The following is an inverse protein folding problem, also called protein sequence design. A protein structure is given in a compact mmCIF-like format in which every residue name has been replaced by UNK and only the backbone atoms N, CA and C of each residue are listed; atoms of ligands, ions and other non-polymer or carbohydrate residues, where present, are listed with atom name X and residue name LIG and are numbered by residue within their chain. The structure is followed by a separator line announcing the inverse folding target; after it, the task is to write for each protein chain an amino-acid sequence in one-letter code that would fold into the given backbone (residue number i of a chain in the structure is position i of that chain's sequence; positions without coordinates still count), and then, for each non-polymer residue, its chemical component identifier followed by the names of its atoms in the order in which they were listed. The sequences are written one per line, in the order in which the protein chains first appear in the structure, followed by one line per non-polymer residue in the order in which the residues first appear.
data_IF_137749038053
#
_entry.id   IF_137749038053
#
_cell.length_a   1.000
_cell.length_b   1.000
_cell.length_c   1.000
_cell.angle_alpha   90.00
_cell.angle_beta   90.00
_cell.angle_gamma   90.00
#
_symmetry.space_group_name_H-M   'P 1'
#
loop_
_entity.id
_entity.type
_entity.pdbx_description
1 polymer ?
2 non-polymer ?
3 non-polymer ?
4 non-polymer ?
5 non-polymer ?
6 water ?
#
# COMPACT_ATOMS: atom_id res chain seq x y z
N UNK A 1 -9.40 5.55 15.47
CA UNK A 1 -10.58 5.22 14.75
C UNK A 1 -10.29 4.64 13.35
N UNK A 2 -11.23 4.85 12.45
CA UNK A 2 -11.23 4.24 11.11
C UNK A 2 -10.01 4.72 10.34
N UNK A 3 -9.77 6.04 10.28
CA UNK A 3 -8.63 6.57 9.48
C UNK A 3 -7.34 6.05 10.06
N UNK A 4 -7.19 6.06 11.37
CA UNK A 4 -5.93 5.53 11.93
C UNK A 4 -5.76 4.03 11.58
N UNK A 5 -6.83 3.27 11.62
CA UNK A 5 -6.79 1.84 11.26
C UNK A 5 -6.25 1.69 9.84
N UNK A 6 -6.65 2.54 8.93
CA UNK A 6 -6.13 2.47 7.55
C UNK A 6 -4.62 2.64 7.61
N UNK A 7 -4.09 3.59 8.35
CA UNK A 7 -2.63 3.82 8.49
C UNK A 7 -1.96 2.59 9.11
N UNK A 8 -2.57 1.99 10.13
CA UNK A 8 -2.00 0.83 10.83
C UNK A 8 -1.90 -0.32 9.81
N UNK A 9 -2.99 -0.59 9.12
CA UNK A 9 -2.99 -1.73 8.15
C UNK A 9 -1.99 -1.45 7.03
N UNK A 10 -1.95 -0.25 6.49
CA UNK A 10 -0.96 0.13 5.44
C UNK A 10 0.48 -0.08 5.92
N UNK A 11 0.78 0.15 7.18
CA UNK A 11 2.13 0.07 7.72
C UNK A 11 2.69 -1.34 7.70
N UNK A 12 1.85 -2.37 7.60
CA UNK A 12 2.35 -3.75 7.49
C UNK A 12 1.39 -4.47 6.54
N UNK A 13 1.12 -3.84 5.40
CA UNK A 13 -0.02 -4.25 4.56
C UNK A 13 0.10 -5.69 4.06
N UNK A 14 1.29 -6.13 3.61
CA UNK A 14 1.42 -7.51 3.08
C UNK A 14 0.99 -8.51 4.17
N UNK A 15 1.38 -8.31 5.43
CA UNK A 15 1.08 -9.32 6.46
C UNK A 15 -0.38 -9.20 6.87
N UNK A 16 -0.91 -8.00 7.08
CA UNK A 16 -2.35 -7.90 7.37
C UNK A 16 -3.21 -8.44 6.23
N UNK A 17 -2.86 -8.09 4.98
CA UNK A 17 -3.65 -8.54 3.80
C UNK A 17 -3.72 -10.07 3.81
N UNK A 18 -2.57 -10.73 3.99
CA UNK A 18 -2.58 -12.21 3.96
C UNK A 18 -3.35 -12.76 5.14
N UNK A 19 -3.11 -12.20 6.35
CA UNK A 19 -3.77 -12.75 7.57
C UNK A 19 -5.29 -12.58 7.47
N UNK A 20 -5.75 -11.43 6.99
CA UNK A 20 -7.22 -11.15 6.92
C UNK A 20 -7.85 -11.99 5.81
N UNK A 21 -7.19 -12.07 4.66
CA UNK A 21 -7.78 -12.91 3.59
C UNK A 21 -7.80 -14.38 4.02
N UNK A 22 -6.76 -14.87 4.73
CA UNK A 22 -6.77 -16.27 5.23
C UNK A 22 -7.87 -16.44 6.25
N UNK A 23 -8.10 -15.42 7.14
CA UNK A 23 -9.21 -15.55 8.08
C UNK A 23 -10.54 -15.72 7.34
N UNK A 24 -10.74 -14.94 6.27
CA UNK A 24 -11.91 -15.05 5.38
C UNK A 24 -11.98 -16.49 4.85
N UNK A 25 -10.90 -16.96 4.17
CA UNK A 25 -11.01 -18.29 3.51
C UNK A 25 -11.19 -19.45 4.52
N UNK A 26 -10.66 -19.30 5.74
CA UNK A 26 -10.84 -20.34 6.79
C UNK A 26 -12.25 -20.25 7.44
N UNK A 27 -12.80 -19.03 7.61
CA UNK A 27 -14.16 -18.94 8.16
C UNK A 27 -15.23 -19.45 7.19
N UNK A 28 -15.02 -19.20 5.91
CA UNK A 28 -15.94 -19.54 4.81
C UNK A 28 -15.21 -20.37 3.75
N UNK A 29 -14.91 -21.64 4.07
CA UNK A 29 -14.10 -22.46 3.19
C UNK A 29 -14.70 -22.61 1.78
N UNK A 30 -16.03 -22.50 1.66
CA UNK A 30 -16.75 -22.58 0.36
C UNK A 30 -16.34 -21.43 -0.56
N UNK A 31 -15.86 -20.28 -0.04
CA UNK A 31 -15.34 -19.15 -0.87
C UNK A 31 -14.06 -19.56 -1.64
N UNK A 32 -13.36 -20.63 -1.29
CA UNK A 32 -12.24 -21.14 -2.15
C UNK A 32 -12.78 -21.60 -3.52
N UNK A 33 -14.08 -21.91 -3.64
CA UNK A 33 -14.79 -22.16 -4.93
C UNK A 33 -14.45 -21.11 -6.00
N UNK A 34 -14.20 -19.85 -5.60
CA UNK A 34 -13.93 -18.71 -6.53
C UNK A 34 -12.44 -18.63 -6.88
N UNK A 35 -11.57 -19.43 -6.22
CA UNK A 35 -10.09 -19.47 -6.41
C UNK A 35 -9.55 -20.93 -6.41
N UNK A 36 -9.83 -21.68 -7.48
CA UNK A 36 -9.41 -23.10 -7.71
C UNK A 36 -8.06 -23.46 -7.07
N UNK A 37 -6.95 -22.90 -7.58
CA UNK A 37 -5.54 -23.18 -7.15
C UNK A 37 -5.27 -22.87 -5.66
N UNK A 38 -6.32 -22.67 -4.85
CA UNK A 38 -6.14 -22.44 -3.39
C UNK A 38 -6.51 -23.67 -2.55
N UNK A 39 -7.35 -24.55 -3.10
CA UNK A 39 -7.90 -25.78 -2.44
C UNK A 39 -6.74 -26.72 -2.08
N UNK A 40 -6.83 -27.35 -0.89
CA UNK A 40 -5.86 -28.33 -0.35
C UNK A 40 -4.49 -27.74 0.00
N UNK A 41 -4.43 -26.46 0.35
CA UNK A 41 -3.15 -25.80 0.69
C UNK A 41 -3.30 -25.09 2.04
N UNK A 42 -2.39 -25.39 2.97
CA UNK A 42 -2.33 -24.76 4.29
C UNK A 42 -2.05 -23.25 4.13
N UNK A 43 -2.26 -22.46 5.19
CA UNK A 43 -1.98 -21.02 5.11
C UNK A 43 -0.55 -20.70 4.68
N UNK A 44 0.43 -21.42 5.23
CA UNK A 44 1.87 -21.14 4.90
C UNK A 44 2.08 -21.38 3.41
N UNK A 45 1.43 -22.43 2.88
CA UNK A 45 1.62 -22.81 1.46
C UNK A 45 1.02 -21.67 0.61
N UNK A 46 -0.18 -21.20 0.95
CA UNK A 46 -0.85 -20.10 0.21
C UNK A 46 0.06 -18.86 0.20
N UNK A 47 0.67 -18.53 1.34
CA UNK A 47 1.55 -17.34 1.52
C UNK A 47 2.82 -17.49 0.68
N UNK A 48 3.19 -18.72 0.33
CA UNK A 48 4.35 -19.04 -0.56
C UNK A 48 4.01 -18.77 -2.02
N UNK A 49 2.73 -18.91 -2.38
CA UNK A 49 2.27 -18.87 -3.79
C UNK A 49 2.28 -17.43 -4.28
N UNK A 50 3.04 -17.17 -5.32
CA UNK A 50 3.20 -15.83 -5.93
C UNK A 50 1.85 -15.17 -6.11
N UNK A 51 0.95 -15.90 -6.76
CA UNK A 51 -0.37 -15.32 -7.18
C UNK A 51 -1.15 -14.94 -5.94
N UNK A 52 -1.08 -15.77 -4.90
CA UNK A 52 -1.86 -15.47 -3.65
C UNK A 52 -1.38 -14.12 -3.06
N UNK A 53 -0.07 -13.96 -2.90
CA UNK A 53 0.56 -12.72 -2.42
C UNK A 53 0.15 -11.54 -3.28
N UNK A 54 0.09 -11.71 -4.60
CA UNK A 54 -0.16 -10.58 -5.54
C UNK A 54 -1.66 -10.27 -5.55
N UNK A 55 -2.55 -11.26 -5.63
CA UNK A 55 -4.00 -10.98 -5.57
C UNK A 55 -4.33 -10.31 -4.23
N UNK A 56 -3.88 -10.89 -3.14
CA UNK A 56 -4.37 -10.44 -1.80
C UNK A 56 -3.79 -9.06 -1.54
N UNK A 57 -2.55 -8.77 -1.92
CA UNK A 57 -2.01 -7.39 -1.75
C UNK A 57 -2.78 -6.41 -2.65
N UNK A 58 -3.16 -6.77 -3.87
CA UNK A 58 -3.93 -5.83 -4.72
C UNK A 58 -5.32 -5.57 -4.13
N UNK A 59 -5.95 -6.61 -3.59
CA UNK A 59 -7.28 -6.51 -2.97
C UNK A 59 -7.16 -5.48 -1.85
N UNK A 60 -6.17 -5.61 -0.96
CA UNK A 60 -6.07 -4.71 0.26
C UNK A 60 -5.53 -3.35 -0.13
N UNK A 61 -4.66 -3.27 -1.14
CA UNK A 61 -4.22 -1.94 -1.64
C UNK A 61 -5.46 -1.13 -2.05
N UNK A 62 -6.33 -1.70 -2.86
CA UNK A 62 -7.54 -1.00 -3.38
C UNK A 62 -8.53 -0.83 -2.22
N UNK A 63 -8.74 -1.84 -1.39
CA UNK A 63 -9.71 -1.69 -0.24
C UNK A 63 -9.28 -0.51 0.63
N UNK A 64 -8.01 -0.37 0.93
CA UNK A 64 -7.52 0.75 1.80
C UNK A 64 -7.75 2.07 1.07
N UNK A 65 -7.62 2.15 -0.24
CA UNK A 65 -7.92 3.36 -1.03
C UNK A 65 -9.41 3.69 -0.91
N UNK A 66 -10.28 2.69 -1.05
CA UNK A 66 -11.75 2.87 -0.96
C UNK A 66 -12.10 3.38 0.47
N UNK A 67 -11.50 2.78 1.49
CA UNK A 67 -11.72 3.22 2.90
C UNK A 67 -11.21 4.66 3.04
N UNK A 68 -10.09 5.00 2.46
CA UNK A 68 -9.44 6.31 2.54
C UNK A 68 -10.30 7.40 1.91
N UNK A 69 -10.99 7.08 0.82
CA UNK A 69 -11.79 8.03 0.03
C UNK A 69 -13.19 8.17 0.66
N UNK A 70 -13.58 7.27 1.54
CA UNK A 70 -14.89 7.25 2.21
C UNK A 70 -15.00 8.50 3.11
N UNK A 71 -16.22 8.91 3.26
CA UNK A 71 -16.65 9.91 4.31
C UNK A 71 -17.44 9.17 5.39
N UNK A 72 -16.98 9.21 6.66
CA UNK A 72 -17.70 8.58 7.79
C UNK A 72 -18.09 7.14 7.42
N UNK A 73 -17.14 6.40 6.89
CA UNK A 73 -17.34 4.97 6.53
C UNK A 73 -18.33 4.73 5.38
N UNK A 74 -18.62 5.73 4.56
CA UNK A 74 -19.51 5.60 3.39
C UNK A 74 -18.62 5.72 2.15
N UNK A 75 -18.46 4.63 1.37
CA UNK A 75 -17.56 4.68 0.23
C UNK A 75 -18.18 5.50 -0.90
N UNK A 76 -17.35 5.98 -1.81
CA UNK A 76 -17.82 6.67 -3.02
C UNK A 76 -18.56 5.71 -3.94
N UNK A 77 -19.57 6.24 -4.62
CA UNK A 77 -20.36 5.45 -5.60
C UNK A 77 -19.39 5.04 -6.72
N UNK A 78 -18.45 5.89 -7.06
CA UNK A 78 -17.47 5.64 -8.15
C UNK A 78 -16.63 4.41 -7.81
N UNK A 79 -16.21 4.26 -6.58
CA UNK A 79 -15.47 3.05 -6.12
C UNK A 79 -16.34 1.81 -6.24
N UNK A 80 -17.60 1.86 -5.85
CA UNK A 80 -18.53 0.71 -5.95
C UNK A 80 -18.63 0.30 -7.43
N UNK A 81 -18.76 1.29 -8.31
CA UNK A 81 -18.99 1.07 -9.76
C UNK A 81 -17.77 0.32 -10.30
N UNK A 82 -16.59 0.82 -9.95
CA UNK A 82 -15.28 0.22 -10.37
C UNK A 82 -15.25 -1.26 -9.95
N UNK A 83 -15.61 -1.56 -8.70
CA UNK A 83 -15.57 -2.95 -8.17
C UNK A 83 -16.57 -3.86 -8.91
N UNK A 84 -17.75 -3.35 -9.25
CA UNK A 84 -18.81 -4.15 -9.92
C UNK A 84 -18.34 -4.49 -11.33
N UNK A 85 -17.72 -3.49 -11.99
CA UNK A 85 -17.38 -3.44 -13.44
C UNK A 85 -16.15 -4.31 -13.74
N UNK A 86 -15.34 -4.64 -12.74
CA UNK A 86 -14.12 -5.45 -12.89
C UNK A 86 -14.48 -6.82 -13.50
N UNK A 87 -13.85 -7.21 -14.60
CA UNK A 87 -14.12 -8.56 -15.22
C UNK A 87 -13.85 -9.69 -14.20
N UNK A 88 -12.84 -9.52 -13.35
CA UNK A 88 -12.43 -10.45 -12.25
C UNK A 88 -13.61 -10.77 -11.32
N UNK A 89 -14.57 -9.86 -11.22
CA UNK A 89 -15.69 -9.95 -10.26
C UNK A 89 -16.98 -10.36 -10.96
N UNK A 90 -16.89 -10.92 -12.17
CA UNK A 90 -18.05 -11.25 -13.01
C UNK A 90 -18.97 -12.23 -12.24
N UNK A 91 -18.40 -13.25 -11.60
CA UNK A 91 -19.22 -14.31 -10.95
C UNK A 91 -19.77 -13.87 -9.58
N UNK A 92 -19.42 -12.69 -9.12
CA UNK A 92 -19.57 -12.43 -7.66
C UNK A 92 -20.91 -11.80 -7.31
N UNK A 93 -21.30 -11.98 -6.05
CA UNK A 93 -22.49 -11.31 -5.48
C UNK A 93 -22.10 -10.58 -4.21
N UNK A 94 -23.01 -9.80 -3.71
CA UNK A 94 -22.69 -8.97 -2.55
C UNK A 94 -22.28 -9.87 -1.38
N UNK A 95 -22.88 -11.04 -1.25
CA UNK A 95 -22.61 -12.01 -0.16
C UNK A 95 -21.13 -12.34 -0.02
N UNK A 96 -20.41 -12.41 -1.13
CA UNK A 96 -18.93 -12.65 -1.10
C UNK A 96 -18.22 -11.54 -0.32
N UNK A 97 -18.59 -10.31 -0.58
CA UNK A 97 -18.01 -9.10 0.04
C UNK A 97 -18.47 -9.00 1.49
N UNK A 98 -19.73 -9.32 1.77
CA UNK A 98 -20.26 -9.34 3.15
C UNK A 98 -19.38 -10.26 4.00
N UNK A 99 -19.13 -11.47 3.50
CA UNK A 99 -18.36 -12.49 4.26
C UNK A 99 -16.92 -11.98 4.49
N UNK A 100 -16.31 -11.35 3.50
CA UNK A 100 -14.93 -10.80 3.68
C UNK A 100 -14.94 -9.79 4.84
N UNK A 101 -15.96 -8.96 4.94
CA UNK A 101 -15.98 -7.92 6.00
C UNK A 101 -16.33 -8.52 7.34
N UNK A 102 -17.18 -9.52 7.40
CA UNK A 102 -17.40 -10.24 8.67
C UNK A 102 -16.08 -10.82 9.19
N UNK A 103 -15.26 -11.40 8.33
CA UNK A 103 -14.02 -12.03 8.78
C UNK A 103 -13.03 -10.94 9.19
N UNK A 104 -13.02 -9.84 8.46
CA UNK A 104 -12.13 -8.70 8.79
C UNK A 104 -12.52 -8.16 10.18
N UNK A 105 -13.81 -8.01 10.44
CA UNK A 105 -14.23 -7.43 11.76
C UNK A 105 -13.84 -8.41 12.89
N UNK A 106 -14.11 -9.71 12.71
CA UNK A 106 -13.77 -10.73 13.73
C UNK A 106 -12.24 -10.71 13.96
N UNK A 107 -11.45 -10.67 12.90
CA UNK A 107 -9.97 -10.59 13.01
C UNK A 107 -9.57 -9.40 13.91
N UNK A 108 -10.15 -8.24 13.64
CA UNK A 108 -9.86 -7.00 14.41
C UNK A 108 -10.26 -7.18 15.87
N UNK A 109 -11.43 -7.75 16.11
CA UNK A 109 -11.95 -7.98 17.50
C UNK A 109 -10.96 -8.87 18.24
N UNK A 110 -10.40 -9.90 17.57
CA UNK A 110 -9.54 -10.93 18.23
C UNK A 110 -8.11 -10.39 18.42
N UNK A 111 -7.76 -9.33 17.73
CA UNK A 111 -6.38 -8.79 17.76
C UNK A 111 -6.16 -8.11 19.12
N UNK A 112 -4.93 -8.05 19.60
CA UNK A 112 -4.69 -7.31 20.86
C UNK A 112 -4.80 -5.78 20.69
N UNK A 113 -5.11 -5.29 19.50
CA UNK A 113 -4.91 -3.87 19.13
C UNK A 113 -6.24 -3.13 19.04
N UNK A 114 -6.17 -1.80 19.20
CA UNK A 114 -7.35 -0.91 19.38
C UNK A 114 -7.96 -0.54 18.04
N UNK A 115 -8.15 -1.53 17.16
CA UNK A 115 -8.89 -1.26 15.92
C UNK A 115 -10.32 -0.82 16.27
N UNK A 116 -10.88 0.04 15.44
CA UNK A 116 -12.29 0.49 15.55
C UNK A 116 -13.17 -0.50 14.79
N UNK A 117 -13.36 -1.68 15.38
CA UNK A 117 -14.05 -2.80 14.69
C UNK A 117 -15.46 -2.36 14.27
N UNK A 118 -16.15 -1.53 15.08
CA UNK A 118 -17.53 -1.12 14.73
C UNK A 118 -17.54 -0.28 13.45
N UNK A 119 -16.53 0.54 13.23
CA UNK A 119 -16.43 1.38 12.02
C UNK A 119 -16.17 0.47 10.78
N UNK A 120 -15.42 -0.59 10.97
CA UNK A 120 -15.16 -1.52 9.81
C UNK A 120 -16.41 -2.33 9.51
N UNK A 121 -17.18 -2.66 10.54
CA UNK A 121 -18.49 -3.31 10.36
C UNK A 121 -19.42 -2.42 9.52
N UNK A 122 -19.56 -1.15 9.89
CA UNK A 122 -20.37 -0.15 9.15
C UNK A 122 -19.84 0.01 7.72
N UNK A 123 -18.55 0.14 7.57
CA UNK A 123 -17.92 0.31 6.23
C UNK A 123 -18.29 -0.91 5.36
N UNK A 124 -18.18 -2.12 5.90
CA UNK A 124 -18.57 -3.33 5.12
C UNK A 124 -20.01 -3.27 4.67
N UNK A 125 -20.93 -2.91 5.59
CA UNK A 125 -22.38 -2.87 5.27
C UNK A 125 -22.63 -1.78 4.22
N UNK A 126 -21.95 -0.64 4.37
CA UNK A 126 -22.11 0.51 3.45
C UNK A 126 -21.59 0.09 2.07
N UNK A 127 -20.48 -0.63 2.06
CA UNK A 127 -19.91 -1.06 0.76
C UNK A 127 -20.83 -2.07 0.08
N UNK A 128 -21.36 -3.01 0.81
CA UNK A 128 -22.35 -3.97 0.27
C UNK A 128 -23.53 -3.20 -0.34
N UNK A 129 -24.11 -2.23 0.38
CA UNK A 129 -25.22 -1.40 -0.18
C UNK A 129 -24.79 -0.69 -1.47
N UNK A 130 -23.60 -0.10 -1.48
CA UNK A 130 -23.12 0.70 -2.64
C UNK A 130 -22.97 -0.28 -3.84
N UNK A 131 -22.47 -1.45 -3.57
CA UNK A 131 -22.24 -2.43 -4.68
C UNK A 131 -23.58 -2.81 -5.27
N UNK A 132 -24.57 -3.00 -4.44
CA UNK A 132 -25.92 -3.35 -4.93
C UNK A 132 -26.44 -2.19 -5.78
N UNK A 133 -26.29 -0.96 -5.28
CA UNK A 133 -26.77 0.25 -6.01
C UNK A 133 -26.08 0.39 -7.37
N UNK A 134 -24.84 -0.09 -7.45
CA UNK A 134 -23.97 0.08 -8.64
C UNK A 134 -24.20 -1.09 -9.61
N UNK A 135 -24.96 -2.12 -9.21
CA UNK A 135 -25.46 -3.19 -10.09
C UNK A 135 -25.00 -4.59 -9.73
N UNK A 136 -24.26 -4.77 -8.64
CA UNK A 136 -23.88 -6.15 -8.21
C UNK A 136 -25.13 -6.94 -7.78
N UNK A 137 -25.20 -8.23 -8.12
CA UNK A 137 -26.34 -9.10 -7.77
C UNK A 137 -26.21 -9.55 -6.32
N UNK B 1 -3.01 14.12 -12.02
CA UNK B 1 -2.01 14.92 -11.30
C UNK B 1 -1.42 14.20 -10.12
N UNK B 2 -0.86 14.95 -9.17
CA UNK B 2 -0.11 14.40 -8.05
C UNK B 2 -0.98 13.45 -7.23
N UNK B 3 -2.21 13.84 -6.85
CA UNK B 3 -3.08 12.97 -6.00
C UNK B 3 -3.42 11.68 -6.73
N UNK B 4 -3.76 11.75 -8.03
CA UNK B 4 -4.03 10.48 -8.79
C UNK B 4 -2.76 9.64 -8.82
N UNK B 5 -1.60 10.27 -8.96
CA UNK B 5 -0.33 9.49 -8.98
C UNK B 5 -0.18 8.70 -7.68
N UNK B 6 -0.57 9.32 -6.55
CA UNK B 6 -0.47 8.59 -5.27
C UNK B 6 -1.39 7.37 -5.33
N UNK B 7 -2.60 7.55 -5.86
CA UNK B 7 -3.59 6.45 -5.98
C UNK B 7 -3.02 5.35 -6.91
N UNK B 8 -2.40 5.74 -8.00
CA UNK B 8 -1.76 4.78 -8.96
C UNK B 8 -0.70 3.97 -8.22
N UNK B 9 0.24 4.64 -7.59
CA UNK B 9 1.35 3.98 -6.88
C UNK B 9 0.82 3.07 -5.80
N UNK B 10 -0.15 3.54 -5.02
CA UNK B 10 -0.65 2.72 -3.90
C UNK B 10 -1.36 1.47 -4.43
N UNK B 11 -1.95 1.56 -5.61
CA UNK B 11 -2.74 0.43 -6.16
C UNK B 11 -1.88 -0.80 -6.35
N UNK B 12 -0.59 -0.58 -6.65
CA UNK B 12 0.37 -1.69 -6.87
C UNK B 12 1.65 -1.34 -6.15
N UNK B 13 1.50 -1.04 -4.85
CA UNK B 13 2.57 -0.47 -3.99
C UNK B 13 3.88 -1.27 -4.09
N UNK B 14 3.76 -2.58 -3.86
CA UNK B 14 4.93 -3.50 -3.74
C UNK B 14 5.72 -3.44 -5.05
N UNK B 15 5.02 -3.48 -6.18
CA UNK B 15 5.69 -3.52 -7.52
C UNK B 15 6.34 -2.18 -7.83
N UNK B 16 5.61 -1.08 -7.63
CA UNK B 16 6.19 0.25 -7.91
C UNK B 16 7.32 0.53 -6.92
N UNK B 17 7.14 0.19 -5.64
CA UNK B 17 8.20 0.47 -4.65
C UNK B 17 9.50 -0.23 -5.04
N UNK B 18 9.41 -1.51 -5.37
CA UNK B 18 10.62 -2.28 -5.79
C UNK B 18 11.21 -1.68 -7.05
N UNK B 19 10.38 -1.35 -8.02
CA UNK B 19 10.87 -0.91 -9.34
C UNK B 19 11.54 0.45 -9.24
N UNK B 20 10.97 1.34 -8.42
CA UNK B 20 11.55 2.69 -8.27
C UNK B 20 12.78 2.60 -7.37
N UNK B 21 12.76 1.79 -6.31
CA UNK B 21 13.93 1.67 -5.44
C UNK B 21 15.13 1.07 -6.23
N UNK B 22 14.85 0.11 -7.10
CA UNK B 22 15.93 -0.46 -7.97
C UNK B 22 16.43 0.59 -8.93
N UNK B 23 15.54 1.43 -9.47
CA UNK B 23 16.00 2.52 -10.36
C UNK B 23 17.02 3.39 -9.61
N UNK B 24 16.66 3.69 -8.34
CA UNK B 24 17.54 4.48 -7.47
C UNK B 24 18.88 3.79 -7.27
N UNK B 25 18.86 2.54 -6.79
CA UNK B 25 20.11 1.81 -6.48
C UNK B 25 20.95 1.65 -7.77
N UNK B 26 20.29 1.53 -8.91
CA UNK B 26 21.05 1.30 -10.18
C UNK B 26 21.60 2.64 -10.68
N UNK B 27 20.86 3.73 -10.53
CA UNK B 27 21.31 5.06 -10.93
C UNK B 27 22.47 5.54 -10.05
N UNK B 28 22.49 5.15 -8.77
CA UNK B 28 23.44 5.67 -7.75
C UNK B 28 24.01 4.51 -6.98
N UNK B 29 24.87 3.68 -7.62
CA UNK B 29 25.30 2.47 -6.97
C UNK B 29 26.00 2.67 -5.61
N UNK B 30 26.61 3.83 -5.37
CA UNK B 30 27.28 4.07 -4.06
C UNK B 30 26.22 4.01 -2.95
N UNK B 31 24.96 4.26 -3.27
CA UNK B 31 23.87 4.22 -2.25
C UNK B 31 23.68 2.81 -1.71
N UNK B 32 24.07 1.76 -2.42
CA UNK B 32 23.93 0.40 -1.87
C UNK B 32 24.83 0.22 -0.64
N UNK B 33 25.92 0.99 -0.52
CA UNK B 33 26.82 0.89 0.66
C UNK B 33 26.01 1.11 1.95
N UNK B 34 24.86 1.81 1.87
CA UNK B 34 23.92 1.99 3.01
C UNK B 34 23.12 0.71 3.22
N UNK B 35 23.12 -0.18 2.23
CA UNK B 35 22.30 -1.41 2.21
C UNK B 35 23.23 -2.61 1.99
N UNK B 36 23.89 -2.98 3.07
CA UNK B 36 25.01 -3.98 3.01
C UNK B 36 24.50 -5.30 2.42
N UNK B 37 23.26 -5.68 2.77
CA UNK B 37 22.58 -6.97 2.48
C UNK B 37 22.15 -7.08 1.00
N UNK B 38 22.28 -6.00 0.23
CA UNK B 38 21.80 -5.89 -1.17
C UNK B 38 22.97 -5.93 -2.14
N UNK B 39 24.18 -5.72 -1.65
CA UNK B 39 25.42 -5.74 -2.49
C UNK B 39 25.57 -7.11 -3.16
N UNK B 40 25.92 -7.06 -4.46
CA UNK B 40 26.20 -8.25 -5.29
C UNK B 40 24.96 -9.07 -5.62
N UNK B 41 23.81 -8.41 -5.72
CA UNK B 41 22.53 -9.06 -6.05
C UNK B 41 21.89 -8.30 -7.18
N UNK B 42 21.43 -9.05 -8.16
CA UNK B 42 20.73 -8.49 -9.33
C UNK B 42 19.34 -8.03 -8.93
N UNK B 43 18.65 -7.36 -9.84
CA UNK B 43 17.27 -6.92 -9.55
C UNK B 43 16.38 -8.11 -9.20
N UNK B 44 16.50 -9.26 -9.88
CA UNK B 44 15.63 -10.42 -9.58
C UNK B 44 16.07 -11.10 -8.27
N UNK B 45 17.36 -11.11 -7.91
CA UNK B 45 17.77 -11.71 -6.59
C UNK B 45 17.20 -10.80 -5.49
N UNK B 46 17.05 -9.49 -5.76
CA UNK B 46 16.48 -8.58 -4.74
C UNK B 46 14.96 -8.80 -4.68
N UNK B 47 14.27 -8.88 -5.83
CA UNK B 47 12.80 -9.04 -5.88
C UNK B 47 12.34 -10.42 -5.38
N UNK B 48 13.28 -11.34 -5.13
CA UNK B 48 13.01 -12.65 -4.51
C UNK B 48 13.24 -12.66 -3.00
N UNK B 49 13.86 -11.61 -2.42
CA UNK B 49 14.20 -11.57 -0.98
C UNK B 49 13.06 -10.85 -0.25
N UNK B 50 12.34 -11.55 0.61
CA UNK B 50 11.22 -11.00 1.40
C UNK B 50 11.66 -9.68 2.05
N UNK B 51 12.86 -9.60 2.62
CA UNK B 51 13.28 -8.38 3.35
C UNK B 51 13.41 -7.17 2.43
N UNK B 52 13.84 -7.33 1.17
CA UNK B 52 13.95 -6.18 0.24
C UNK B 52 12.53 -5.68 -0.05
N UNK B 53 11.61 -6.59 -0.34
CA UNK B 53 10.22 -6.21 -0.63
C UNK B 53 9.55 -5.55 0.58
N UNK B 54 9.67 -6.16 1.76
CA UNK B 54 9.00 -5.62 2.99
C UNK B 54 9.48 -4.19 3.22
N UNK B 55 10.80 -4.00 3.13
CA UNK B 55 11.50 -2.75 3.52
C UNK B 55 11.24 -1.66 2.46
N UNK B 56 11.23 -1.99 1.17
CA UNK B 56 10.91 -0.98 0.14
C UNK B 56 9.42 -0.63 0.23
N UNK B 57 8.56 -1.60 0.44
CA UNK B 57 7.13 -1.26 0.56
C UNK B 57 6.93 -0.33 1.79
N UNK B 58 7.61 -0.60 2.90
CA UNK B 58 7.39 0.29 4.07
C UNK B 58 7.87 1.70 3.74
N UNK B 59 9.01 1.84 3.07
CA UNK B 59 9.56 3.14 2.68
C UNK B 59 8.53 3.86 1.84
N UNK B 60 8.00 3.22 0.78
CA UNK B 60 7.06 3.85 -0.17
C UNK B 60 5.72 4.13 0.53
N UNK B 61 5.28 3.28 1.44
CA UNK B 61 4.03 3.53 2.19
C UNK B 61 4.21 4.86 2.94
N UNK B 62 5.30 5.01 3.68
CA UNK B 62 5.52 6.26 4.45
C UNK B 62 5.63 7.46 3.51
N UNK B 63 6.36 7.30 2.39
CA UNK B 63 6.46 8.38 1.39
C UNK B 63 5.03 8.76 0.89
N UNK B 64 4.16 7.79 0.60
CA UNK B 64 2.82 8.08 0.07
C UNK B 64 1.95 8.77 1.17
N UNK B 65 2.16 8.39 2.43
CA UNK B 65 1.43 9.02 3.58
C UNK B 65 1.82 10.51 3.63
N UNK B 66 3.12 10.79 3.54
CA UNK B 66 3.66 12.17 3.53
C UNK B 66 3.10 12.94 2.33
N UNK B 67 3.13 12.35 1.13
CA UNK B 67 2.60 12.97 -0.08
C UNK B 67 1.09 13.25 0.06
N UNK B 68 0.33 12.33 0.61
CA UNK B 68 -1.14 12.44 0.69
C UNK B 68 -1.47 13.55 1.70
N UNK B 69 -0.66 13.70 2.72
CA UNK B 69 -0.91 14.74 3.76
C UNK B 69 -0.39 16.11 3.32
N UNK B 70 0.47 16.18 2.31
CA UNK B 70 1.01 17.46 1.80
C UNK B 70 -0.13 18.29 1.20
N UNK B 71 0.07 19.62 1.17
CA UNK B 71 -0.78 20.59 0.47
C UNK B 71 0.04 21.12 -0.70
N UNK B 72 -0.48 21.10 -1.96
CA UNK B 72 0.29 21.72 -3.08
C UNK B 72 1.74 21.21 -3.06
N UNK B 73 1.95 19.95 -2.72
CA UNK B 73 3.27 19.26 -2.79
C UNK B 73 4.23 19.80 -1.73
N UNK B 74 3.71 20.41 -0.69
CA UNK B 74 4.53 20.86 0.46
C UNK B 74 4.23 19.95 1.64
N UNK B 75 5.23 19.22 2.14
CA UNK B 75 4.98 18.27 3.20
C UNK B 75 4.85 19.02 4.54
N UNK B 76 4.13 18.39 5.41
CA UNK B 76 4.01 18.88 6.81
C UNK B 76 5.40 18.87 7.50
N UNK B 77 5.70 19.90 8.28
CA UNK B 77 6.94 19.92 9.11
C UNK B 77 7.02 18.68 10.00
N UNK B 78 5.88 18.27 10.59
CA UNK B 78 5.77 17.09 11.48
C UNK B 78 6.27 15.84 10.75
N UNK B 79 5.86 15.66 9.49
CA UNK B 79 6.30 14.44 8.79
C UNK B 79 7.83 14.45 8.58
N UNK B 80 8.41 15.57 8.18
CA UNK B 80 9.87 15.73 8.01
C UNK B 80 10.56 15.40 9.32
N UNK B 81 10.05 15.90 10.46
CA UNK B 81 10.63 15.59 11.79
C UNK B 81 10.55 14.08 12.04
N UNK B 82 9.41 13.42 11.76
CA UNK B 82 9.35 11.93 11.86
C UNK B 82 10.53 11.27 11.11
N UNK B 83 10.75 11.65 9.84
CA UNK B 83 11.73 10.91 9.00
C UNK B 83 13.13 11.11 9.59
N UNK B 84 13.39 12.28 10.18
CA UNK B 84 14.69 12.65 10.82
C UNK B 84 14.87 11.82 12.10
N UNK B 85 13.81 11.68 12.92
CA UNK B 85 13.85 11.06 14.30
C UNK B 85 13.73 9.52 14.24
N UNK B 86 13.69 8.92 13.05
CA UNK B 86 13.76 7.43 12.86
C UNK B 86 15.21 6.93 13.10
N UNK B 87 15.37 5.94 13.99
CA UNK B 87 16.63 5.17 14.21
C UNK B 87 17.35 4.91 12.88
N UNK B 88 16.64 4.28 11.94
CA UNK B 88 17.23 3.66 10.72
C UNK B 88 17.80 4.77 9.82
N UNK B 89 17.40 6.02 10.04
CA UNK B 89 17.88 7.20 9.26
C UNK B 89 19.00 7.99 9.95
N UNK B 90 19.55 7.51 11.07
CA UNK B 90 20.56 8.27 11.87
C UNK B 90 21.71 8.73 10.99
N UNK B 91 22.21 7.85 10.15
CA UNK B 91 23.38 8.15 9.28
C UNK B 91 22.98 8.83 7.98
N UNK B 92 21.68 8.97 7.73
CA UNK B 92 21.19 9.57 6.46
C UNK B 92 21.44 11.08 6.44
N UNK B 93 21.71 11.60 5.24
CA UNK B 93 21.66 13.06 4.99
C UNK B 93 20.55 13.33 3.97
N UNK B 94 20.32 14.60 3.67
CA UNK B 94 19.26 15.01 2.73
C UNK B 94 19.65 14.48 1.34
N UNK B 95 20.95 14.34 1.06
CA UNK B 95 21.48 14.01 -0.27
C UNK B 95 20.91 12.67 -0.70
N UNK B 96 20.83 11.77 0.28
CA UNK B 96 20.26 10.40 0.13
C UNK B 96 18.85 10.55 -0.47
N UNK B 97 18.00 11.39 0.13
CA UNK B 97 16.59 11.60 -0.26
C UNK B 97 16.51 12.33 -1.61
N UNK B 98 17.41 13.28 -1.88
CA UNK B 98 17.40 14.03 -3.16
C UNK B 98 17.60 13.03 -4.31
N UNK B 99 18.54 12.13 -4.15
CA UNK B 99 18.87 11.11 -5.20
C UNK B 99 17.71 10.16 -5.40
N UNK B 100 17.05 9.74 -4.32
CA UNK B 100 15.84 8.90 -4.44
C UNK B 100 14.81 9.62 -5.32
N UNK B 101 14.57 10.92 -5.08
CA UNK B 101 13.56 11.66 -5.84
C UNK B 101 13.99 11.87 -7.28
N UNK B 102 15.28 12.05 -7.55
CA UNK B 102 15.73 12.21 -8.97
C UNK B 102 15.41 10.90 -9.70
N UNK B 103 15.71 9.77 -9.06
CA UNK B 103 15.45 8.46 -9.65
C UNK B 103 13.96 8.27 -9.88
N UNK B 104 13.12 8.69 -8.91
CA UNK B 104 11.65 8.53 -9.02
C UNK B 104 11.12 9.37 -10.20
N UNK B 105 11.55 10.60 -10.31
CA UNK B 105 11.10 11.51 -11.41
C UNK B 105 11.56 10.90 -12.76
N UNK B 106 12.78 10.42 -12.81
CA UNK B 106 13.30 9.81 -14.06
C UNK B 106 12.47 8.57 -14.43
N UNK B 107 12.11 7.75 -13.47
CA UNK B 107 11.27 6.56 -13.66
C UNK B 107 9.93 6.97 -14.24
N UNK B 108 9.34 8.02 -13.66
CA UNK B 108 8.03 8.50 -14.10
C UNK B 108 8.09 9.00 -15.56
N UNK B 109 9.12 9.78 -15.92
CA UNK B 109 9.24 10.35 -17.28
C UNK B 109 9.46 9.21 -18.28
N UNK B 110 10.12 8.14 -17.85
CA UNK B 110 10.46 7.01 -18.76
C UNK B 110 9.25 6.08 -18.92
N UNK B 111 8.27 6.16 -18.02
CA UNK B 111 7.14 5.22 -18.01
C UNK B 111 6.20 5.56 -19.18
N UNK B 112 5.32 4.63 -19.51
CA UNK B 112 4.29 4.88 -20.54
C UNK B 112 3.23 5.85 -20.04
N UNK B 113 3.25 6.10 -18.74
CA UNK B 113 2.04 6.63 -18.07
C UNK B 113 2.11 8.15 -17.82
N UNK B 114 0.95 8.76 -17.66
CA UNK B 114 0.85 10.24 -17.49
C UNK B 114 0.99 10.63 -16.01
N UNK B 115 2.08 10.21 -15.41
CA UNK B 115 2.47 10.72 -14.08
C UNK B 115 2.75 12.21 -14.21
N UNK B 116 2.44 12.95 -13.13
CA UNK B 116 2.77 14.39 -13.08
C UNK B 116 4.21 14.54 -12.54
N UNK B 117 5.20 14.22 -13.36
CA UNK B 117 6.62 14.17 -12.92
C UNK B 117 7.06 15.54 -12.35
N UNK B 118 6.61 16.64 -12.93
CA UNK B 118 6.88 18.04 -12.46
C UNK B 118 6.54 18.18 -10.99
N UNK B 119 5.35 17.69 -10.61
CA UNK B 119 4.87 17.83 -9.20
C UNK B 119 5.69 16.95 -8.28
N UNK B 120 6.13 15.76 -8.72
CA UNK B 120 6.99 14.90 -7.88
C UNK B 120 8.37 15.56 -7.69
N UNK B 121 8.85 16.27 -8.72
CA UNK B 121 10.13 17.01 -8.62
C UNK B 121 9.99 18.07 -7.52
N UNK B 122 8.90 18.84 -7.52
CA UNK B 122 8.73 19.91 -6.52
C UNK B 122 8.53 19.27 -5.14
N UNK B 123 7.76 18.20 -5.07
CA UNK B 123 7.56 17.46 -3.81
C UNK B 123 8.90 17.04 -3.20
N UNK B 124 9.76 16.45 -4.02
CA UNK B 124 11.09 16.05 -3.54
C UNK B 124 11.91 17.22 -3.05
N UNK B 125 11.87 18.33 -3.79
CA UNK B 125 12.62 19.57 -3.45
C UNK B 125 12.13 20.06 -2.09
N UNK B 126 10.82 20.05 -1.92
CA UNK B 126 10.14 20.59 -0.70
C UNK B 126 10.39 19.62 0.46
N UNK B 127 10.43 18.32 0.22
CA UNK B 127 10.67 17.35 1.31
C UNK B 127 12.13 17.51 1.75
N UNK B 128 13.09 17.65 0.80
CA UNK B 128 14.52 17.82 1.15
C UNK B 128 14.69 19.07 2.03
N UNK B 129 14.09 20.18 1.63
CA UNK B 129 14.17 21.45 2.41
C UNK B 129 13.56 21.23 3.79
N UNK B 130 12.42 20.55 3.84
CA UNK B 130 11.75 20.24 5.12
C UNK B 130 12.62 19.34 6.01
N UNK B 131 13.32 18.37 5.44
CA UNK B 131 14.23 17.51 6.23
C UNK B 131 15.37 18.38 6.78
N UNK B 132 15.93 19.30 5.97
CA UNK B 132 17.02 20.24 6.35
C UNK B 132 16.52 21.14 7.50
N UNK B 133 15.35 21.74 7.31
CA UNK B 133 14.75 22.65 8.33
C UNK B 133 14.35 21.83 9.58
N UNK B 134 14.20 20.50 9.47
CA UNK B 134 13.93 19.60 10.63
C UNK B 134 15.23 19.00 11.18
N UNK B 135 16.39 19.36 10.61
CA UNK B 135 17.71 19.10 11.25
C UNK B 135 18.46 17.90 10.70
N UNK B 136 18.00 17.39 9.58
CA UNK B 136 18.84 16.38 8.86
C UNK B 136 20.05 17.12 8.25
N UNK B 137 21.25 16.54 8.38
CA UNK B 137 22.50 17.16 7.85
C UNK B 137 22.46 17.09 6.32
#
# INVERSE_FOLDING_TARGET
GFKQDIATLRGDLRTYAQDIFLAFLNKYPDEKRNFKNYVGKSDQELKSMAKFGDHTEKVFNLMMEVADRATDCVPLASDASTLVQMKQHSGLTTGNFEKLFVALVEYMRASGQSFDSQSWDRFGKNLVSALSSAGMK
GFKQDIATLRGDLRTYAQDIFLAFLNKYPDEKRNFKNYVGKSDQELKSMAKFGDHTEKVFNLMMEVADRATDCVPLASDASTLVQMKQHSGLTTGNFEKLFVALVEYMRASGQSFDSQSWDRFGKNLVSALSSAGMK
#
